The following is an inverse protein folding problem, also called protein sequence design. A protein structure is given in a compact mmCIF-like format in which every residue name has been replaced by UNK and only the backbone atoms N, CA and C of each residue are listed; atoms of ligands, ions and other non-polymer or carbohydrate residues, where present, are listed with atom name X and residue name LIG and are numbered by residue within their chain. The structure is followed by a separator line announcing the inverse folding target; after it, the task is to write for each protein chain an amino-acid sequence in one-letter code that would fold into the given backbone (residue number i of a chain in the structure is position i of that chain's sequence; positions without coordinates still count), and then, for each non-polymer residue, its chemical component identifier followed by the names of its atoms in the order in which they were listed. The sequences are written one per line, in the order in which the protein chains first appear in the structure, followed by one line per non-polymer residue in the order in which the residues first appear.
data_IF_581602422316
#
_entry.id   IF_581602422316
#
_cell.length_a   1.000
_cell.length_b   1.000
_cell.length_c   1.000
_cell.angle_alpha   90.00
_cell.angle_beta   90.00
_cell.angle_gamma   90.00
#
_symmetry.space_group_name_H-M   'P 1'
#
loop_
_entity.id
_entity.type
_entity.pdbx_description
1 polymer ?
#
# COMPACT_ATOMS: atom_id res chain seq x y z
N UNK A 1 40.61 -2.29 -23.78
CA UNK A 1 40.09 -1.11 -24.12
C UNK A 1 38.17 -1.82 -24.75
N UNK A 2 38.49 -2.65 -25.69
CA UNK A 2 36.88 -3.52 -26.58
C UNK A 2 35.87 -4.13 -24.99
N UNK A 3 36.58 -4.51 -24.60
CA UNK A 3 35.62 -5.42 -23.19
C UNK A 3 35.52 -4.60 -22.06
N UNK A 4 35.86 -3.65 -21.63
CA UNK A 4 35.56 -2.32 -20.77
C UNK A 4 34.17 -1.50 -21.65
N UNK A 5 34.24 -0.98 -22.76
CA UNK A 5 32.96 -0.56 -23.06
C UNK A 5 32.15 -0.87 -23.36
N UNK A 6 32.52 -2.87 -23.73
CA UNK A 6 31.21 -3.39 -23.86
C UNK A 6 30.43 -4.13 -22.46
N UNK A 7 31.07 -3.81 -21.49
CA UNK A 7 30.57 -4.25 -19.90
C UNK A 7 29.74 -3.02 -19.78
N UNK A 8 30.35 -1.72 -20.07
CA UNK A 8 29.60 -0.42 -19.79
C UNK A 8 28.39 -0.45 -20.73
N UNK A 9 28.13 -0.86 -21.60
CA UNK A 9 26.74 -1.04 -22.47
C UNK A 9 25.62 -1.88 -21.95
N UNK A 10 26.25 -3.22 -21.22
CA UNK A 10 25.58 -4.00 -20.64
C UNK A 10 24.95 -3.66 -19.08
N UNK A 11 25.99 -2.87 -18.67
CA UNK A 11 25.24 -2.51 -17.43
C UNK A 11 24.58 -1.28 -17.85
N UNK A 12 24.43 -0.44 -18.39
CA UNK A 12 23.44 0.49 -18.87
C UNK A 12 21.90 -0.18 -19.81
N UNK A 13 21.91 -1.35 -20.63
CA UNK A 13 20.49 -2.08 -20.73
C UNK A 13 20.37 -2.66 -19.75
N UNK A 14 20.76 -3.53 -18.96
CA UNK A 14 20.94 -3.90 -17.64
C UNK A 14 19.63 -2.90 -16.45
N UNK A 15 20.42 -1.76 -16.50
CA UNK A 15 20.00 -0.99 -15.54
C UNK A 15 18.50 -0.53 -16.50
N UNK A 16 18.57 -0.02 -17.70
CA UNK A 16 17.19 0.49 -18.16
C UNK A 16 16.52 -0.50 -18.42
N UNK A 17 16.42 -1.76 -18.54
CA UNK A 17 15.25 -2.90 -18.19
C UNK A 17 14.92 -3.19 -17.06
N UNK A 18 16.12 -2.57 -16.13
CA UNK A 18 15.72 -2.56 -14.50
C UNK A 18 14.49 -1.71 -14.32
N UNK A 19 14.92 -0.20 -14.55
CA UNK A 19 13.91 0.57 -14.43
C UNK A 19 12.41 0.75 -15.32
N UNK A 20 12.37 0.20 -16.43
CA UNK A 20 11.34 0.17 -17.30
C UNK A 20 10.72 -1.59 -16.80
N UNK A 21 11.45 -2.45 -16.43
CA UNK A 21 10.68 -3.50 -15.35
C UNK A 21 9.65 -2.64 -14.12
N UNK A 22 10.74 -2.00 -13.39
CA UNK A 22 9.78 -1.48 -12.64
C UNK A 22 8.85 -0.20 -12.17
N UNK A 23 8.85 0.25 -13.50
CA UNK A 23 8.25 1.10 -14.03
C UNK A 23 6.60 0.20 -14.44
N UNK A 24 6.83 -0.49 -14.97
CA UNK A 24 5.48 -2.00 -15.47
C UNK A 24 4.88 -2.37 -14.10
N UNK A 25 5.96 -3.07 -13.01
CA UNK A 25 4.82 -3.42 -12.17
C UNK A 25 4.59 -2.08 -11.40
N UNK A 26 4.82 -0.94 -10.82
CA UNK A 26 3.86 -0.01 -10.57
C UNK A 26 2.99 0.41 -11.12
N UNK A 27 3.11 0.59 -12.50
CA UNK A 27 2.06 0.40 -13.28
C UNK A 27 0.51 -0.29 -13.42
N UNK A 28 1.26 -2.01 -13.22
CA UNK A 28 0.31 -3.12 -12.87
C UNK A 28 -0.64 -2.87 -11.47
N UNK A 29 0.34 -2.37 -10.42
CA UNK A 29 -0.45 -2.51 -9.24
C UNK A 29 -1.38 -1.05 -9.37
N UNK A 30 -0.83 -0.15 -9.82
CA UNK A 30 -1.99 1.17 -10.13
C UNK A 30 -2.97 0.52 -10.80
N UNK A 31 -3.39 -0.25 -11.98
CA UNK A 31 -4.43 -0.93 -12.66
C UNK A 31 -5.28 -2.04 -11.67
N UNK A 32 -4.45 -2.74 -11.02
CA UNK A 32 -5.35 -3.45 -10.08
C UNK A 32 -5.89 -2.91 -9.01
N UNK A 33 -5.04 -1.99 -8.52
CA UNK A 33 -6.00 -1.43 -7.16
C UNK A 33 -6.99 -0.41 -7.91
N UNK A 34 -7.12 0.41 -8.86
CA UNK A 34 -8.14 1.12 -9.62
C UNK A 34 -9.58 0.15 -10.18
N UNK A 35 -8.71 -0.96 -10.40
CA UNK A 35 -10.24 -1.98 -10.52
C UNK A 35 -10.69 -2.48 -9.22
N UNK A 36 -10.50 -2.31 -8.38
CA UNK A 36 -10.95 -2.50 -6.83
C UNK A 36 -11.76 -1.28 -6.84
N UNK A 37 -11.42 -0.12 -6.47
CA UNK A 37 -11.43 1.18 -6.75
C UNK A 37 -12.79 1.71 -7.81
N UNK A 38 -12.49 1.11 -8.86
CA UNK A 38 -13.80 1.22 -9.88
C UNK A 38 -15.34 0.89 -8.88
N UNK A 39 -15.37 -0.19 -8.78
CA UNK A 39 -16.11 -1.09 -7.70
C UNK A 39 -17.08 -0.12 -6.82
N UNK A 40 -16.08 0.72 -6.15
CA UNK A 40 -16.90 1.63 -4.93
C UNK A 40 -16.88 3.43 -5.18
N UNK A 41 -17.05 3.28 -7.21
CA UNK A 41 -17.62 4.43 -7.61
C UNK A 41 -16.13 5.16 -7.29
N UNK A 42 -15.06 4.88 -6.74
CA UNK A 42 -13.79 6.20 -6.18
C UNK A 42 -13.49 6.50 -7.63
N UNK A 43 -12.80 7.43 -7.98
CA UNK A 43 -12.03 7.98 -9.00
C UNK A 43 -10.75 7.18 -8.81
N UNK A 44 -10.24 6.79 -10.21
CA UNK A 44 -8.67 6.24 -10.42
C UNK A 44 -7.46 7.66 -9.63
N UNK A 45 -8.20 8.68 -9.22
CA UNK A 45 -7.26 9.89 -8.88
C UNK A 45 -7.21 9.49 -7.26
N UNK A 46 -7.97 9.19 -6.49
CA UNK A 46 -7.29 8.29 -5.36
C UNK A 46 -6.07 7.76 -5.10
N UNK A 47 -6.04 6.61 -5.58
CA UNK A 47 -4.70 6.01 -6.18
C UNK A 47 -3.74 6.92 -6.06
N UNK A 48 -3.44 8.18 -6.87
CA UNK A 48 -2.39 8.91 -7.52
C UNK A 48 -2.40 9.84 -6.42
N UNK A 49 -3.33 9.67 -5.44
CA UNK A 49 -3.31 11.07 -4.50
C UNK A 49 -2.70 10.45 -2.80
N UNK A 50 -2.85 9.56 -2.69
CA UNK A 50 -2.68 8.67 -1.57
C UNK A 50 -0.90 8.09 -1.74
N UNK A 51 -1.06 7.81 -3.05
CA UNK A 51 0.25 7.39 -2.84
C UNK A 51 1.91 8.66 -3.37
N UNK A 52 1.31 9.86 -3.35
CA UNK A 52 1.73 11.06 -3.82
C UNK A 52 2.00 11.59 -2.10
N UNK A 53 1.13 11.23 -1.30
CA UNK A 53 0.65 11.84 -0.03
C UNK A 53 1.47 11.21 0.85
N UNK A 54 1.50 9.84 0.66
CA UNK A 54 2.07 9.05 1.46
C UNK A 54 3.76 9.27 1.27
N UNK A 55 4.07 9.21 0.01
CA UNK A 55 5.48 9.40 -0.55
C UNK A 55 6.01 11.12 0.14
N UNK A 56 5.37 12.15 0.48
CA UNK A 56 5.67 13.16 1.04
C UNK A 56 5.67 13.50 2.50
N UNK A 57 4.44 12.37 2.73
CA UNK A 57 4.70 12.62 4.28
C UNK A 57 5.81 11.64 4.93
N UNK A 58 6.48 10.46 3.98
CA UNK A 58 7.35 9.70 4.89
C UNK A 58 8.61 10.90 4.86
N UNK A 59 8.66 11.54 3.34
CA UNK A 59 10.04 12.37 3.20
C UNK A 59 10.07 13.37 4.20
N UNK A 60 8.72 13.65 4.63
CA UNK A 60 9.12 14.83 5.87
C UNK A 60 9.43 14.42 7.21
N UNK A 61 9.05 12.81 7.74
CA UNK A 61 8.96 12.20 8.52
C UNK A 61 10.67 11.90 8.62
N UNK A 62 11.34 11.69 8.28
CA UNK A 62 12.69 11.01 7.58
C UNK A 62 13.79 12.72 7.91
N UNK A 63 13.24 13.64 7.30
CA UNK A 63 13.75 14.97 7.54
C UNK A 63 13.75 15.69 8.78
N UNK A 64 12.57 15.13 9.73
CA UNK A 64 12.10 15.93 11.03
C UNK A 64 12.80 15.04 12.31
N UNK A 65 12.99 13.99 12.67
CA UNK A 65 13.07 12.79 13.05
C UNK A 65 13.89 11.47 12.95
N UNK A 66 14.88 11.41 13.67
CA UNK A 66 15.77 9.93 13.34
C UNK A 66 14.91 8.48 13.76
N UNK A 67 13.85 8.76 14.39
CA UNK A 67 13.10 7.80 14.44
C UNK A 67 12.74 6.29 13.68
N UNK A 68 12.29 6.83 12.36
CA UNK A 68 12.25 6.17 11.51
C UNK A 68 13.52 6.52 10.33
N UNK A 69 14.19 5.29 10.63
CA UNK A 69 15.08 5.56 9.89
C UNK A 69 15.00 4.62 8.37
N UNK A 70 14.03 5.68 7.52
CA UNK A 70 13.63 5.04 6.55
C UNK A 70 14.73 5.26 5.02
N UNK A 71 15.22 4.09 4.26
CA UNK A 71 15.39 5.31 3.00
C UNK A 71 15.46 5.64 1.85
N UNK A 72 15.46 6.09 0.72
CA UNK A 72 14.84 6.64 -0.12
C UNK A 72 14.02 5.22 -1.28
N UNK A 73 14.45 4.00 -1.11
CA UNK A 73 14.10 2.88 -1.19
C UNK A 73 12.87 2.31 -0.45
N UNK A 74 12.88 2.78 1.01
CA UNK A 74 11.91 2.17 1.83
C UNK A 74 10.58 3.53 1.40
N UNK A 75 11.05 4.46 1.08
CA UNK A 75 10.26 5.21 0.98
C UNK A 75 9.42 5.07 -0.26
N UNK A 76 9.81 4.65 -1.32
CA UNK A 76 9.25 4.37 -2.71
C UNK A 76 8.75 2.79 -2.58
N UNK A 77 8.37 2.07 -1.71
CA UNK A 77 8.30 0.87 -1.55
C UNK A 77 6.97 1.02 -0.58
N UNK A 78 7.02 1.75 0.18
CA UNK A 78 5.48 2.08 1.27
C UNK A 78 4.85 3.04 0.31
N UNK A 79 5.27 3.73 -0.24
CA UNK A 79 4.55 4.70 -1.40
C UNK A 79 3.66 3.73 -2.79
N UNK A 80 4.57 2.70 -3.33
CA UNK A 80 3.86 1.62 -3.95
C UNK A 80 3.11 0.86 -3.31
N UNK A 81 3.48 0.29 -2.13
CA UNK A 81 2.35 -0.58 -1.49
C UNK A 81 1.40 0.07 -1.14
N UNK A 82 1.01 1.22 -0.74
CA UNK A 82 -0.09 2.37 -0.21
C UNK A 82 -1.32 1.81 -1.17
N UNK A 83 -0.87 1.78 -2.68
CA UNK A 83 -1.82 1.49 -3.70
C UNK A 83 -2.96 0.44 -2.73
N UNK A 84 -2.37 -0.68 -2.26
CA UNK A 84 -3.21 -1.95 -2.35
C UNK A 84 -4.00 -1.72 -1.31
N UNK A 85 -3.87 -0.37 -0.05
CA UNK A 85 -4.31 -0.67 1.27
C UNK A 85 -5.78 -1.26 0.80
N UNK A 86 -6.59 -1.28 0.39
CA UNK A 86 -8.33 -1.44 -0.10
C UNK A 86 -8.38 -2.69 -1.24
N UNK A 87 -7.58 -3.18 -1.12
CA UNK A 87 -7.61 -4.43 -1.86
C UNK A 87 -8.55 -5.55 -1.77
N UNK A 88 -8.96 -5.32 0.02
CA UNK A 88 -9.67 -6.51 0.43
C UNK A 88 -11.05 -6.20 0.20
N UNK A 89 -11.56 -4.85 -0.14
CA UNK A 89 -12.81 -4.20 -0.84
C UNK A 89 -13.56 -5.12 -1.88
N UNK A 90 -12.43 -5.96 -2.27
CA UNK A 90 -13.02 -6.98 -3.24
C UNK A 90 -13.62 -7.74 -2.64
N UNK A 91 -13.94 -8.77 -1.87
CA UNK A 91 -14.79 -9.25 -1.01
C UNK A 91 -15.99 -8.82 -0.13
N UNK A 92 -16.30 -7.52 -0.45
CA UNK A 92 -17.01 -6.84 0.19
C UNK A 92 -18.44 -6.56 -0.35
N UNK A 93 -19.58 -7.09 -0.48
CA UNK A 93 -20.95 -6.92 -1.28
C UNK A 93 -21.30 -5.53 -2.01
N UNK A 94 -22.06 -5.90 -2.72
CA UNK A 94 -22.00 -4.51 -3.76
C UNK A 94 -23.21 -3.84 -2.67
N UNK A 95 -24.26 -4.31 -2.19
CA UNK A 95 -25.12 -3.95 -1.16
C UNK A 95 -24.64 -2.86 -0.44
N UNK A 96 -23.58 -3.37 0.05
CA UNK A 96 -22.82 -2.49 1.35
C UNK A 96 -21.94 -1.73 0.81
N UNK A 97 -20.96 -2.16 0.10
CA UNK A 97 -20.14 -1.15 -0.67
C UNK A 97 -20.32 0.28 -1.59
N UNK A 98 -21.47 -0.42 -1.93
CA UNK A 98 -22.21 1.14 -2.94
C UNK A 98 -23.16 1.07 -1.93
N UNK A 99 -23.75 1.36 -0.93
CA UNK A 99 -25.17 1.53 -0.23
C UNK A 99 -24.98 2.98 -0.68
N UNK A 100 -26.32 3.69 -0.75
CA UNK A 100 -26.78 4.92 -0.83
C UNK A 100 -27.04 5.38 0.46
N UNK A 101 -26.30 6.32 1.04
CA UNK A 101 -26.44 6.56 2.79
C UNK A 101 -25.44 6.24 4.18
N UNK A 102 -25.59 6.12 4.87
CA UNK A 102 -24.70 6.13 5.77
C UNK A 102 -25.39 4.15 6.13
N UNK A 103 -24.00 3.38 6.32
CA UNK A 103 -23.92 2.06 6.98
C UNK A 103 -24.19 1.76 8.06
N UNK A 104 -25.38 0.56 8.42
CA UNK A 104 -26.02 0.09 10.17
C UNK A 104 -24.62 -0.01 10.79
N UNK A 105 -24.23 -0.26 11.84
CA UNK A 105 -23.54 -0.97 12.89
C UNK A 105 -23.10 -2.46 12.64
N UNK A 106 -24.00 -2.98 12.23
CA UNK A 106 -23.97 -4.40 11.34
C UNK A 106 -23.09 -4.30 10.05
N UNK A 107 -23.58 -3.84 9.48
CA UNK A 107 -22.93 -3.72 8.08
C UNK A 107 -21.69 -2.71 7.77
N UNK A 108 -21.62 -1.76 9.04
CA UNK A 108 -20.09 -1.34 9.36
C UNK A 108 -19.03 -2.57 10.02
N UNK A 109 -19.49 -3.27 10.38
CA UNK A 109 -18.65 -4.14 10.90
C UNK A 109 -18.56 -5.13 9.47
N UNK A 110 -18.78 -5.79 8.58
CA UNK A 110 -18.71 -6.22 7.39
C UNK A 110 -17.79 -5.09 6.95
N UNK A 111 -17.90 -4.08 6.41
CA UNK A 111 -16.92 -2.98 5.62
C UNK A 111 -16.03 -3.55 6.49
N UNK A 112 -15.41 -2.94 7.67
CA UNK A 112 -14.17 -3.41 8.44
C UNK A 112 -13.35 -4.26 8.16
N UNK A 113 -13.89 -5.74 7.48
CA UNK A 113 -13.55 -6.75 7.22
C UNK A 113 -12.34 -6.68 5.95
N UNK A 114 -12.88 -5.53 4.96
CA UNK A 114 -11.64 -5.26 4.05
C UNK A 114 -9.96 -4.88 4.39
N UNK A 115 -9.83 -4.89 5.74
CA UNK A 115 -8.75 -4.44 6.27
C UNK A 115 -8.10 -6.09 6.03
N UNK A 116 -8.70 -7.01 7.11
CA UNK A 116 -8.43 -8.43 7.61
C UNK A 116 -8.14 -9.37 5.88
N UNK A 117 -9.42 -9.02 4.95
CA UNK A 117 -9.43 -9.87 3.86
C UNK A 117 -8.11 -9.43 2.93
N UNK A 118 -7.94 -8.18 2.38
CA UNK A 118 -6.29 -7.32 1.96
C UNK A 118 -5.36 -8.56 2.65
N UNK A 119 -5.25 -8.16 3.83
CA UNK A 119 -4.10 -8.86 4.51
C UNK A 119 -4.14 -10.29 4.23
N UNK A 120 -5.26 -10.59 4.38
CA UNK A 120 -5.13 -12.43 4.20
C UNK A 120 -4.86 -13.01 2.77
N UNK A 121 -5.62 -12.15 1.53
CA UNK A 121 -5.07 -12.21 0.52
C UNK A 121 -3.90 -12.07 0.04
N UNK A 122 -3.07 -11.26 0.64
CA UNK A 122 -1.44 -11.56 0.66
C UNK A 122 -0.49 -12.01 1.16
N UNK A 123 -0.98 -12.71 2.35
CA UNK A 123 -0.60 -13.71 2.95
C UNK A 123 -0.89 -15.43 2.31
N UNK A 124 -1.41 -15.29 1.61
CA UNK A 124 -2.10 -16.67 1.29
C UNK A 124 -1.45 -16.72 -0.32
N UNK A 125 -0.59 -15.99 -0.78
CA UNK A 125 0.64 -16.10 -1.71
C UNK A 125 1.16 -17.47 -1.61
N UNK A 126 1.84 -17.75 -2.60
CA UNK A 126 3.10 -19.00 -2.36
C UNK A 126 4.31 -18.10 -1.96
N UNK A 127 4.64 -18.98 -0.86
CA UNK A 127 6.07 -18.98 0.42
C UNK A 127 6.93 -17.83 -0.44
N UNK A 128 7.75 -17.86 -1.68
CA UNK A 128 8.29 -17.51 -2.23
C UNK A 128 7.83 -15.41 -2.64
N UNK A 129 6.40 -15.36 -2.69
CA UNK A 129 6.19 -14.25 -3.06
C UNK A 129 5.80 -13.49 -1.56
N UNK A 130 5.53 -14.51 -0.89
CA UNK A 130 5.23 -13.58 0.70
C UNK A 130 6.16 -12.73 0.99
N UNK A 131 7.50 -13.45 0.66
CA UNK A 131 8.46 -13.21 1.51
C UNK A 131 8.86 -11.77 1.00
N UNK A 132 8.53 -11.53 -0.46
CA UNK A 132 8.83 -10.13 -1.39
C UNK A 132 8.18 -9.06 -0.44
N UNK A 133 9.28 -7.75 -0.34
CA UNK A 133 9.47 -7.51 0.77
C UNK A 133 8.37 -5.90 0.32
N UNK A 134 7.94 -5.77 -0.87
CA UNK A 134 6.61 -5.82 -1.31
C UNK A 134 4.94 -6.28 -0.68
N UNK A 135 5.10 -7.40 -1.04
CA UNK A 135 3.99 -8.21 -0.29
C UNK A 135 3.48 -7.86 0.92
N UNK A 136 5.01 -8.08 2.03
CA UNK A 136 4.85 -7.81 3.34
C UNK A 136 4.47 -6.85 3.45
N UNK A 137 5.16 -5.49 3.12
CA UNK A 137 4.55 -3.82 3.25
C UNK A 137 3.17 -3.68 3.10
N UNK A 138 2.81 -4.36 1.88
CA UNK A 138 1.39 -4.17 1.40
C UNK A 138 0.26 -5.05 2.44
N UNK A 139 0.75 -5.96 2.65
CA UNK A 139 0.08 -7.02 3.65
C UNK A 139 -0.24 -6.26 5.32
N UNK A 140 0.60 -5.48 5.70
CA UNK A 140 0.84 -4.78 7.10
C UNK A 140 -0.24 -3.44 7.03
N UNK A 141 -0.19 -2.93 5.43
CA UNK A 141 -0.99 -1.39 5.11
C UNK A 141 -2.00 -2.33 5.01
N UNK A 142 -2.31 -2.57 4.14
CA UNK A 142 -3.97 -3.84 4.21
C UNK A 142 -4.72 -3.79 5.41
N UNK A 143 -3.40 -4.50 6.56
CA UNK A 143 -4.45 -5.11 7.94
C UNK A 143 -4.23 -4.04 8.59
N UNK A 144 -3.90 -2.24 8.98
CA UNK A 144 -3.86 -1.46 9.70
C UNK A 144 -3.57 0.01 9.32
N UNK A 145 -3.88 0.10 8.46
CA UNK A 145 -4.54 1.40 8.00
C UNK A 145 -5.60 2.08 8.19
N UNK A 146 -6.45 1.18 9.36
CA UNK A 146 -7.42 1.92 10.19
C UNK A 146 -7.17 1.65 11.60
N UNK A 147 -5.96 1.50 12.15
CA UNK A 147 -5.77 1.56 13.34
C UNK A 147 -5.22 3.29 13.47
N UNK A 148 -5.71 4.00 14.88
CA UNK A 148 -5.37 5.04 15.20
C UNK A 148 -4.42 4.81 16.57
N UNK A 149 -3.61 5.78 15.99
CA UNK A 149 -2.83 6.15 17.16
C UNK A 149 -3.26 6.07 18.97
N UNK A 150 -4.19 6.29 18.91
CA UNK A 150 -5.09 6.34 20.29
C UNK A 150 -5.56 4.71 20.57
N UNK A 151 -5.37 3.99 19.51
CA UNK A 151 -5.96 3.28 20.11
C UNK A 151 -7.30 2.59 20.04
N UNK A 152 -8.20 3.10 19.18
CA UNK A 152 -9.44 3.39 18.95
C UNK A 152 -10.22 3.07 17.60
N UNK A 153 -8.63 2.38 16.57
CA UNK A 153 -8.70 1.63 15.09
C UNK A 153 -8.96 0.54 15.35
N UNK A 154 -9.03 -0.22 14.10
CA UNK A 154 -9.13 -1.75 13.79
C UNK A 154 -7.87 -2.42 12.66
N UNK A 155 -8.41 -3.65 12.71
CA UNK A 155 -9.06 -4.77 13.46
C UNK A 155 -8.58 -5.11 14.70
N UNK A 156 -6.96 -4.59 15.15
CA UNK A 156 -6.46 -5.30 16.11
C UNK A 156 -6.67 -4.31 17.72
N UNK A 157 -6.97 -2.90 17.25
CA UNK A 157 -6.58 -1.71 18.52
C UNK A 157 -5.51 -1.64 18.86
N UNK A 158 -4.65 -1.40 17.66
CA UNK A 158 -2.92 -1.08 18.16
C UNK A 158 -2.87 0.28 18.42
N UNK A 159 -1.96 0.55 19.19
CA UNK A 159 -1.81 2.00 19.86
C UNK A 159 -0.47 2.18 19.45
N UNK A 160 -0.14 3.58 19.16
CA UNK A 160 1.70 4.37 19.02
C UNK A 160 1.88 3.53 17.91
N UNK A 161 3.39 3.44 18.68
CA UNK A 161 4.46 2.69 17.98
C UNK A 161 4.54 1.60 17.56
N UNK A 162 3.11 0.71 17.85
CA UNK A 162 2.70 -0.63 17.97
C UNK A 162 2.45 -0.57 16.38
N UNK A 163 1.82 0.24 15.77
CA UNK A 163 1.32 0.51 14.39
C UNK A 163 2.50 0.53 13.26
N UNK A 164 2.83 -0.19 12.41
CA UNK A 164 4.08 0.04 11.28
C UNK A 164 3.63 1.47 11.18
N UNK A 165 4.90 2.31 10.75
CA UNK A 165 5.04 3.75 10.12
C UNK A 165 4.39 3.48 8.73
N UNK A 166 4.17 2.13 7.79
CA UNK A 166 3.61 2.61 6.43
C UNK A 166 2.11 2.57 6.85
N UNK A 167 1.72 1.82 7.69
CA UNK A 167 0.08 1.68 7.95
C UNK A 167 0.00 3.35 8.96
N UNK A 168 0.78 3.64 9.41
CA UNK A 168 0.62 4.97 10.24
C UNK A 168 0.37 5.79 9.43
N UNK A 169 1.08 6.07 8.59
CA UNK A 169 0.81 7.22 7.53
C UNK A 169 0.09 7.62 6.83
N UNK A 170 -0.84 5.72 6.03
CA UNK A 170 -1.56 5.89 5.70
C UNK A 170 -3.05 5.84 6.64
N UNK A 171 -3.19 5.75 7.73
CA UNK A 171 -4.17 6.14 8.74
C UNK A 171 -4.36 7.73 8.85
N UNK A 172 -3.64 8.30 8.76
CA UNK A 172 -3.40 10.07 9.01
C UNK A 172 -4.05 10.47 7.85
N UNK A 173 -3.96 10.02 5.99
CA UNK A 173 -4.50 10.38 5.21
C UNK A 173 -6.16 9.70 5.01
N UNK A 174 -6.63 8.77 5.65
CA UNK A 174 -8.20 8.56 5.81
C UNK A 174 -8.64 8.99 6.95
N UNK A 175 -8.01 10.30 7.64
CA UNK A 175 -8.85 11.02 9.19
C UNK A 175 -10.20 11.70 8.41
#
# INVERSE_FOLDING_TARGET
MFLYARQQRLEKIIAEQFHEQEKNNKLMISILSHIVEFRNGESGLHILHVNTITKYLLKQFVWRTEQYPLSKADISLISTASALHDIGKIAISDTILNKPGRLTAEEFEVMKTHSMVGARMLSDLPFEQQEAPLVKVASEICRWHHERYDGNGYPDGLKGDEIPIAAQVLSLIHI
#
